data_IF_216648098957
#
_entry.id   IF_216648098957
#
_cell.length_a   1.000
_cell.length_b   1.000
_cell.length_c   1.000
_cell.angle_alpha   90.00
_cell.angle_beta   90.00
_cell.angle_gamma   90.00
#
_symmetry.space_group_name_H-M   'P 1'
#
loop_
_entity.id
_entity.type
_entity.pdbx_description
1 polymer ?
#
# COMPACT_ATOMS: atom_id res chain seq x y z
N UNK A 1 2.21 -19.51 -6.53
CA UNK A 1 1.52 -18.62 -6.15
C UNK A 1 1.06 -17.52 -7.29
N UNK A 2 0.56 -16.25 -6.98
CA UNK A 2 0.02 -15.14 -8.04
C UNK A 2 1.06 -14.26 -7.65
N UNK A 3 1.73 -14.07 -8.46
CA UNK A 3 2.41 -12.60 -7.96
C UNK A 3 1.84 -11.48 -8.44
N UNK A 4 2.40 -10.22 -8.46
CA UNK A 4 1.45 -8.62 -8.86
C UNK A 4 2.08 -8.66 -9.86
N UNK A 5 3.10 -9.09 -10.39
CA UNK A 5 3.38 -9.09 -12.29
C UNK A 5 4.50 -10.19 -12.85
N UNK A 6 5.21 -9.93 -13.62
CA UNK A 6 6.16 -10.65 -14.29
C UNK A 6 7.63 -10.89 -13.43
N UNK A 7 8.08 -12.19 -13.08
CA UNK A 7 9.32 -11.92 -12.85
C UNK A 7 10.42 -10.93 -12.94
N UNK A 8 10.56 -10.93 -14.61
CA UNK A 8 10.84 -10.31 -15.44
C UNK A 8 11.24 -9.05 -14.86
N UNK A 9 10.66 -8.38 -14.13
CA UNK A 9 9.90 -6.90 -13.71
C UNK A 9 10.81 -6.38 -12.70
N UNK A 10 11.04 -8.05 -11.81
CA UNK A 10 11.18 -7.80 -10.29
C UNK A 10 12.34 -6.75 -9.85
N UNK A 11 13.30 -7.32 -10.58
CA UNK A 11 14.91 -6.47 -10.37
C UNK A 11 14.64 -5.13 -10.36
N UNK A 12 14.42 -4.50 -11.62
CA UNK A 12 14.17 -3.07 -11.65
C UNK A 12 12.93 -2.45 -11.11
N UNK A 13 12.13 -2.95 -10.55
CA UNK A 13 10.92 -2.93 -9.49
C UNK A 13 11.86 -2.32 -7.78
N UNK A 14 12.47 -3.67 -7.84
CA UNK A 14 13.08 -3.34 -6.62
C UNK A 14 14.18 -2.52 -6.38
N UNK A 15 14.83 -2.27 -7.48
CA UNK A 15 15.80 -0.90 -7.27
C UNK A 15 15.27 0.44 -7.90
N UNK A 16 14.26 0.29 -8.41
CA UNK A 16 13.69 1.69 -8.50
C UNK A 16 12.51 1.99 -7.30
N UNK A 17 12.01 1.03 -6.65
CA UNK A 17 11.36 1.57 -5.52
C UNK A 17 12.60 1.65 -4.28
N UNK A 18 13.48 1.09 -4.19
CA UNK A 18 14.63 1.44 -3.13
C UNK A 18 15.15 3.03 -3.31
N UNK A 19 15.68 3.18 -4.50
CA UNK A 19 16.20 4.64 -4.80
C UNK A 19 15.03 5.51 -4.39
N UNK A 20 13.45 5.34 -5.22
CA UNK A 20 12.59 5.95 -4.58
C UNK A 20 12.50 6.58 -3.42
N UNK A 21 12.12 5.54 -2.23
CA UNK A 21 12.77 5.86 -0.94
C UNK A 21 13.50 6.77 -0.13
N UNK A 22 14.52 5.53 -0.79
CA UNK A 22 16.10 6.74 -0.47
C UNK A 22 15.95 8.16 -0.60
N UNK A 23 15.79 8.71 -1.87
CA UNK A 23 16.16 9.35 -1.95
C UNK A 23 15.14 11.15 -1.58
N UNK A 24 13.88 10.22 -1.32
CA UNK A 24 12.86 10.92 -0.85
C UNK A 24 13.39 11.28 0.42
N UNK A 25 13.85 10.43 1.19
CA UNK A 25 14.13 10.44 2.79
C UNK A 25 14.95 11.34 2.82
N UNK A 26 16.51 10.67 2.68
CA UNK A 26 18.00 10.55 2.45
C UNK A 26 18.07 12.20 2.12
N UNK A 27 17.54 12.42 0.91
CA UNK A 27 18.02 13.71 0.19
C UNK A 27 17.44 14.83 0.12
N UNK A 28 15.55 14.21 -0.02
CA UNK A 28 14.77 15.92 -0.31
C UNK A 28 14.28 15.89 1.67
N UNK A 29 14.45 14.74 2.35
CA UNK A 29 14.42 15.11 3.89
C UNK A 29 13.00 14.76 4.32
N UNK A 30 12.27 13.77 3.57
CA UNK A 30 10.88 13.95 3.81
C UNK A 30 10.90 12.56 4.98
N UNK A 31 9.65 12.42 5.91
CA UNK A 31 9.18 11.69 7.18
C UNK A 31 8.80 10.44 6.12
N UNK A 32 9.49 9.21 6.76
CA UNK A 32 9.05 7.84 5.86
C UNK A 32 7.87 7.81 5.93
N UNK A 33 7.03 8.30 6.88
CA UNK A 33 5.31 8.04 7.03
C UNK A 33 4.71 8.86 6.35
N UNK A 34 5.15 10.22 6.41
CA UNK A 34 4.56 11.62 5.39
C UNK A 34 5.05 10.95 3.81
N UNK A 35 6.04 10.66 3.42
CA UNK A 35 6.37 10.06 2.00
C UNK A 35 5.53 8.79 1.65
N UNK A 36 5.24 7.95 2.21
CA UNK A 36 4.93 6.89 2.27
C UNK A 36 3.08 6.85 2.01
N UNK A 37 2.67 7.67 2.58
CA UNK A 37 1.18 8.71 2.50
C UNK A 37 0.90 9.36 1.43
N UNK A 38 1.93 10.04 0.71
CA UNK A 38 2.20 10.50 -0.19
C UNK A 38 2.42 9.82 -1.55
N UNK A 39 3.02 8.37 -1.63
CA UNK A 39 3.32 7.39 -2.68
C UNK A 39 1.58 7.00 -2.72
N UNK A 40 1.03 6.79 -1.38
CA UNK A 40 -0.20 6.41 -2.10
C UNK A 40 -1.05 7.07 -2.47
N UNK A 41 -1.64 8.20 -1.92
CA UNK A 41 -2.18 9.29 -2.65
C UNK A 41 -2.09 9.71 -3.84
N UNK A 42 -0.81 9.72 -4.27
CA UNK A 42 -0.56 10.40 -5.95
C UNK A 42 -1.26 9.33 -6.65
N UNK A 43 -1.08 7.86 -6.61
CA UNK A 43 -1.62 7.00 -6.97
C UNK A 43 -0.16 6.11 -7.80
N UNK A 44 0.68 6.49 -7.49
CA UNK A 44 1.87 5.90 -7.90
C UNK A 44 2.22 4.33 -7.62
N UNK A 45 1.64 4.32 -6.33
CA UNK A 45 1.55 3.00 -5.89
C UNK A 45 0.76 2.31 -6.37
N UNK A 46 -0.32 2.22 -6.74
CA UNK A 46 -1.15 1.73 -7.64
C UNK A 46 -0.84 1.12 -8.62
N UNK A 47 -0.08 2.18 -9.57
CA UNK A 47 0.74 1.56 -10.82
C UNK A 47 1.59 0.36 -10.58
N UNK A 48 2.20 1.02 -9.21
CA UNK A 48 3.56 0.04 -8.53
C UNK A 48 3.28 -1.32 -8.95
N UNK A 49 1.97 -1.71 -7.48
CA UNK A 49 1.87 -3.04 -7.29
C UNK A 49 1.05 -3.25 -8.53
N UNK A 50 0.29 -3.01 -9.54
CA UNK A 50 -0.12 -3.61 -10.82
C UNK A 50 0.83 -4.00 -11.74
N UNK A 51 2.10 -3.77 -11.51
CA UNK A 51 3.24 -3.86 -12.03
C UNK A 51 3.22 -3.14 -13.98
N UNK A 52 2.68 -2.07 -13.73
CA UNK A 52 2.60 -1.03 -14.91
C UNK A 52 4.40 -0.40 -15.64
N UNK A 53 4.53 -1.03 -16.48
CA UNK A 53 5.74 -0.87 -17.05
C UNK A 53 6.51 0.39 -17.14
N UNK A 54 5.69 1.48 -17.13
CA UNK A 54 6.47 2.42 -17.14
C UNK A 54 7.02 2.92 -15.67
N UNK A 55 6.05 2.31 -14.66
CA UNK A 55 6.49 2.69 -13.22
C UNK A 55 7.87 2.04 -12.50
N UNK A 56 7.53 0.17 -12.39
CA UNK A 56 8.26 -0.99 -12.56
C UNK A 56 9.40 -0.36 -13.21
N UNK A 57 9.58 -0.28 -14.48
CA UNK A 57 11.25 -0.24 -15.42
C UNK A 57 11.51 0.86 -15.86
N UNK A 58 10.26 1.73 -16.52
CA UNK A 58 10.47 2.92 -17.41
C UNK A 58 11.16 3.84 -17.18
N UNK A 59 10.86 4.62 -15.45
CA UNK A 59 11.35 5.36 -15.07
C UNK A 59 12.50 5.25 -13.71
N UNK A 60 13.55 5.90 -13.52
CA UNK A 60 14.11 6.12 -12.37
C UNK A 60 13.37 6.04 -11.32
N UNK A 61 13.71 5.38 -9.97
CA UNK A 61 13.70 5.45 -9.01
C UNK A 61 13.53 7.37 -8.04
N UNK A 62 14.90 7.77 -8.85
CA UNK A 62 14.66 9.07 -8.56
C UNK A 62 13.31 9.71 -9.70
N UNK A 63 13.75 9.97 -10.18
CA UNK A 63 11.78 10.71 -11.30
C UNK A 63 10.70 10.22 -10.86
N UNK A 64 10.62 8.96 -10.17
CA UNK A 64 9.28 8.19 -9.04
C UNK A 64 9.29 9.31 -7.86
N UNK A 65 10.13 9.72 -7.77
CA UNK A 65 10.31 10.54 -6.27
C UNK A 65 10.04 11.16 -6.25
N UNK A 66 10.23 11.95 -7.67
CA UNK A 66 10.38 13.62 -7.80
C UNK A 66 8.67 13.87 -8.21
N UNK A 67 8.30 12.98 -8.96
CA UNK A 67 7.04 13.01 -9.63
C UNK A 67 5.99 12.47 -8.55
N UNK A 68 5.83 11.78 -7.32
CA UNK A 68 5.34 11.87 -6.18
C UNK A 68 5.41 13.00 -5.46
N UNK A 69 6.64 14.16 -5.20
CA UNK A 69 6.82 15.06 -4.46
C UNK A 69 6.19 16.08 -5.44
N UNK A 70 6.46 16.62 -6.67
CA UNK A 70 5.56 17.20 -7.10
C UNK A 70 3.81 17.01 -7.03
N UNK A 71 3.43 15.85 -7.49
CA UNK A 71 2.05 16.01 -6.75
C UNK A 71 1.50 16.49 -5.95
N UNK A 72 1.83 16.90 -4.69
CA UNK A 72 1.88 17.57 -3.55
C UNK A 72 2.21 18.73 -3.78
N UNK A 73 3.83 19.03 -3.64
CA UNK A 73 4.67 20.31 -3.80
C UNK A 73 5.06 20.89 -5.32
N UNK A 74 4.04 21.68 -5.26
CA UNK A 74 4.47 22.36 -7.48
C UNK A 74 5.46 22.99 -7.50
N UNK A 75 6.10 23.65 -6.14
CA UNK A 75 7.22 24.34 -6.74
C UNK A 75 8.46 23.53 -5.97
N UNK A 76 8.50 22.43 -5.34
CA UNK A 76 9.28 22.08 -4.83
C UNK A 76 10.85 22.16 -5.66
N UNK A 77 11.52 22.72 -4.68
CA UNK A 77 13.35 22.53 -5.32
C UNK A 77 14.05 21.43 -4.91
N UNK A 78 14.49 20.86 -6.20
CA UNK A 78 15.00 19.37 -5.84
C UNK A 78 16.27 19.62 -5.32
N UNK A 79 16.86 18.90 -4.29
CA UNK A 79 18.52 18.72 -3.82
C UNK A 79 19.14 18.51 -5.28
N UNK A 80 20.54 18.54 -5.53
CA UNK A 80 21.24 17.94 -6.38
C UNK A 80 21.68 16.44 -5.86
N UNK A 81 21.40 15.41 -6.93
CA UNK A 81 21.46 14.25 -6.88
C UNK A 81 22.92 13.57 -6.05
N UNK A 82 22.78 13.77 -4.90
CA UNK A 82 23.67 12.58 -4.01
C UNK A 82 24.46 11.57 -3.82
N UNK A 83 24.51 10.94 -4.91
CA UNK A 83 24.80 9.36 -4.90
C UNK A 83 25.86 8.59 -3.90
N UNK A 84 25.13 8.06 -3.16
CA UNK A 84 25.91 7.44 -2.05
C UNK A 84 26.35 5.97 -2.72
N UNK A 85 28.02 5.64 -2.35
CA UNK A 85 28.07 4.28 -2.53
C UNK A 85 27.62 3.33 -2.06
N UNK A 86 27.14 3.54 -0.65
CA UNK A 86 26.29 3.01 0.47
C UNK A 86 25.05 2.82 0.54
N UNK A 87 24.54 1.71 0.27
CA UNK A 87 23.27 1.75 0.06
C UNK A 87 22.45 1.41 1.74
N UNK A 88 21.72 2.46 1.74
CA UNK A 88 21.45 2.87 3.10
C UNK A 88 20.30 1.96 3.50
N UNK A 89 19.96 2.06 5.13
CA UNK A 89 18.56 1.20 5.69
C UNK A 89 17.38 1.41 4.34
N UNK A 90 17.16 2.99 4.22
CA UNK A 90 15.60 3.02 3.15
C UNK A 90 15.56 2.40 2.01
N UNK A 91 17.16 2.41 1.28
CA UNK A 91 17.37 1.92 0.07
C UNK A 91 16.45 0.50 0.05
N UNK A 92 17.42 -0.05 1.47
CA UNK A 92 17.07 -1.77 1.79
C UNK A 92 15.50 -1.63 1.98
N UNK A 93 15.09 -1.10 2.77
CA UNK A 93 13.53 -1.17 3.08
C UNK A 93 12.60 -0.80 1.40
N UNK A 94 13.21 -0.20 0.55
CA UNK A 94 12.48 -0.18 -0.59
C UNK A 94 12.13 -1.42 -1.26
N UNK A 95 13.81 -2.17 -1.24
CA UNK A 95 14.03 -3.13 -1.92
C UNK A 95 13.64 -4.05 -1.68
N UNK A 96 13.15 -4.79 0.27
CA UNK A 96 12.87 -5.56 0.34
C UNK A 96 11.64 -5.78 0.00
N UNK A 97 10.47 -3.96 0.82
CA UNK A 97 9.21 -3.69 0.42
C UNK A 97 8.54 -4.10 -1.35
N UNK A 98 9.87 -3.46 -2.18
CA UNK A 98 9.04 -4.49 -3.46
C UNK A 98 8.55 -5.87 -3.52
N UNK A 99 9.54 -6.76 -3.56
CA UNK A 99 9.53 -7.53 -2.82
C UNK A 99 8.69 -8.83 -2.15
N UNK A 100 8.25 -8.09 -1.01
CA UNK A 100 7.37 -8.51 -0.28
C UNK A 100 5.77 -7.87 -0.96
N UNK A 101 5.78 -7.11 -1.16
CA UNK A 101 4.60 -6.34 -2.66
C UNK A 101 4.34 -7.76 -3.44
N UNK A 102 5.38 -7.35 -4.30
CA UNK A 102 5.04 -8.85 -5.54
C UNK A 102 4.93 -10.31 -4.93
N UNK A 103 5.66 -10.80 -4.07
CA UNK A 103 5.43 -11.94 -3.39
C UNK A 103 3.87 -12.08 -2.94
N UNK A 104 3.05 -11.00 -2.57
CA UNK A 104 1.92 -11.37 -1.40
C UNK A 104 1.06 -10.87 -2.09
N UNK A 105 0.62 -10.10 -3.31
CA UNK A 105 0.10 -9.24 -3.70
C UNK A 105 -0.62 -8.07 -3.13
N UNK A 106 -0.28 -7.76 -2.02
CA UNK A 106 -0.81 -7.08 -0.95
C UNK A 106 -0.71 -5.07 -1.64
N UNK A 107 -1.87 -4.54 -1.42
CA UNK A 107 -1.95 -2.84 -1.80
C UNK A 107 -0.49 -2.54 -0.68
N UNK A 108 0.03 -1.48 -1.42
CA UNK A 108 0.92 -1.08 -0.48
C UNK A 108 0.24 0.41 0.55
N UNK A 109 -1.31 0.49 0.20
CA UNK A 109 -2.04 1.49 1.47
C UNK A 109 -1.94 0.44 2.55
N UNK A 110 -2.89 -1.29 1.88
CA UNK A 110 -2.83 -1.62 3.31
C UNK A 110 -1.77 -2.27 3.90
N UNK A 111 -0.79 -2.53 3.54
CA UNK A 111 0.51 -2.39 4.07
C UNK A 111 1.11 -1.75 4.75
N UNK A 112 0.70 0.01 4.52
CA UNK A 112 1.17 1.00 5.58
C UNK A 112 0.13 1.30 6.30
N UNK A 113 -1.16 0.96 5.97
CA UNK A 113 -1.94 1.08 7.10
C UNK A 113 -1.98 0.23 8.27
N UNK A 114 -1.20 -0.82 8.49
CA UNK A 114 -0.58 -1.89 9.11
C UNK A 114 0.65 -1.27 9.81
N UNK A 115 1.42 -1.84 8.84
CA UNK A 115 2.91 -1.39 9.42
C UNK A 115 3.63 -0.40 8.79
N UNK A 116 3.58 0.76 9.23
CA UNK A 116 3.81 2.45 8.89
C UNK A 116 5.88 1.93 8.02
N UNK A 117 5.94 2.72 7.38
CA UNK A 117 7.24 2.99 6.56
C UNK A 117 8.59 2.78 7.58
N UNK A 118 8.52 3.93 8.39
CA UNK A 118 9.54 3.85 9.75
C UNK A 118 9.32 2.80 9.94
N UNK A 119 8.50 1.79 10.36
CA UNK A 119 8.66 0.59 11.25
C UNK A 119 9.44 -0.44 10.40
N UNK A 120 8.99 -0.88 9.00
CA UNK A 120 9.78 -1.30 7.96
C UNK A 120 11.59 -0.95 8.03
N UNK A 121 11.27 0.03 8.14
CA UNK A 121 13.17 1.31 8.38
C UNK A 121 13.95 -0.06 9.55
N UNK A 122 13.70 -0.05 10.49
CA UNK A 122 13.62 -0.51 12.10
C UNK A 122 14.68 -1.95 11.53
N UNK A 123 13.51 -2.35 10.56
CA UNK A 123 14.05 -4.32 10.48
C UNK A 123 14.95 -4.37 9.63
N UNK A 124 15.76 -3.32 9.04
CA UNK A 124 17.03 -3.25 8.59
C UNK A 124 18.10 -3.93 9.54
N UNK A 125 17.80 -3.59 10.79
CA UNK A 125 19.06 -3.53 11.33
C UNK A 125 19.02 -5.60 11.66
N UNK A 126 18.27 -6.32 11.65
CA UNK A 126 18.41 -7.38 11.79
C UNK A 126 18.36 -8.23 10.74
N UNK A 127 17.66 -7.97 9.36
CA UNK A 127 16.99 -8.97 8.36
C UNK A 127 18.44 -8.40 7.38
N UNK A 128 18.88 -7.59 6.86
CA UNK A 128 19.71 -7.28 5.85
C UNK A 128 20.67 -8.10 5.05
N UNK A 129 21.09 -8.46 6.31
CA UNK A 129 22.26 -9.56 6.09
C UNK A 129 21.73 -10.96 5.71
N UNK A 130 20.46 -11.14 6.21
CA UNK A 130 19.80 -12.14 5.71
C UNK A 130 19.15 -12.57 4.96
N UNK A 131 18.81 -14.18 4.21
CA UNK A 131 17.73 -14.12 2.80
C UNK A 131 16.46 -13.54 3.58
N UNK A 132 16.09 -13.01 1.88
CA UNK A 132 15.01 -11.79 2.11
C UNK A 132 13.66 -12.89 2.47
N UNK A 133 13.40 -14.09 2.31
CA UNK A 133 12.16 -15.11 2.66
C UNK A 133 12.49 -14.62 3.89
N UNK A 134 13.20 -14.54 5.37
CA UNK A 134 12.94 -14.29 6.57
C UNK A 134 12.24 -13.03 6.96
N UNK A 135 12.75 -11.68 6.10
CA UNK A 135 11.63 -10.59 5.89
C UNK A 135 10.51 -10.81 5.37
N UNK A 136 10.38 -11.49 4.50
CA UNK A 136 8.90 -11.73 4.20
C UNK A 136 8.10 -12.67 4.72
N UNK A 137 8.75 -13.78 5.81
CA UNK A 137 7.70 -14.28 6.73
C UNK A 137 7.53 -13.41 8.11
N UNK A 138 8.48 -12.81 8.69
CA UNK A 138 8.51 -12.26 9.65
C UNK A 138 7.51 -10.50 9.30
N UNK A 139 7.59 -10.29 7.94
CA UNK A 139 6.23 -8.75 7.67
C UNK A 139 4.69 -9.62 7.56
N UNK A 140 4.84 -10.85 7.29
CA UNK A 140 3.48 -11.35 7.02
C UNK A 140 2.78 -11.90 8.33
N UNK A 141 3.94 -12.24 9.04
CA UNK A 141 3.27 -12.36 10.91
C UNK A 141 2.87 -11.54 11.51
N UNK A 142 3.84 -10.35 11.26
CA UNK A 142 3.52 -8.74 12.05
C UNK A 142 1.91 -8.19 11.08
N UNK A 143 1.81 -8.19 9.74
CA UNK A 143 0.98 -8.00 9.11
C UNK A 143 -0.26 -8.34 9.61
N UNK A 144 -0.56 -9.91 9.61
CA UNK A 144 -1.89 -10.76 10.19
C UNK A 144 -1.89 -10.56 11.50
N UNK A 145 -1.11 -10.39 12.42
CA UNK A 145 -1.62 -9.57 13.89
C UNK A 145 -2.14 -8.46 14.14
N UNK A 146 -2.38 -7.55 13.16
CA UNK A 146 -2.62 -5.94 13.61
C UNK A 146 -4.01 -6.47 12.82
N UNK A 147 -5.01 -6.43 14.25
CA UNK A 147 -6.35 -5.84 13.95
C UNK A 147 -7.07 -4.42 13.71
N UNK A 148 -7.26 -4.67 12.32
CA UNK A 148 -7.66 -3.16 11.88
C UNK A 148 -9.32 -3.16 12.52
N UNK A 149 -10.05 -1.62 12.52
CA UNK A 149 -11.07 -1.53 12.15
C UNK A 149 -11.69 -2.11 10.92
N UNK A 150 -13.26 -2.29 10.82
CA UNK A 150 -14.40 -2.86 10.03
C UNK A 150 -13.85 -1.74 9.00
N UNK A 151 -13.41 -2.19 7.94
CA UNK A 151 -13.24 -1.50 6.58
C UNK A 151 -14.74 -0.86 5.95
N UNK A 152 -15.70 -1.56 6.13
CA UNK A 152 -17.03 -1.17 5.74
C UNK A 152 -17.68 -0.17 6.53
N UNK A 153 -17.50 0.04 8.12
CA UNK A 153 -17.46 1.04 9.18
C UNK A 153 -16.99 2.20 8.86
N UNK A 154 -15.52 1.81 8.47
CA UNK A 154 -14.65 2.69 8.52
C UNK A 154 -15.02 4.02 7.77
N UNK A 155 -15.17 3.67 6.31
CA UNK A 155 -15.01 4.01 5.13
C UNK A 155 -16.58 4.93 5.46
N UNK A 156 -17.47 4.37 5.78
CA UNK A 156 -18.82 4.81 5.60
C UNK A 156 -18.88 6.21 7.09
N UNK A 157 -18.19 5.51 7.81
CA UNK A 157 -18.36 6.71 8.90
C UNK A 157 -17.54 8.17 8.34
N UNK A 158 -16.73 7.80 7.85
CA UNK A 158 -15.36 8.98 6.93
C UNK A 158 -16.36 9.67 6.24
N UNK A 159 -17.20 9.20 5.39
CA UNK A 159 -17.84 9.75 4.55
C UNK A 159 -19.42 10.43 4.67
N UNK A 160 -19.63 10.55 6.37
CA UNK A 160 -20.82 11.12 7.02
C UNK A 160 -21.88 10.21 6.78
N UNK A 161 -21.79 8.80 6.24
CA UNK A 161 -23.25 8.40 6.03
C UNK A 161 -23.48 7.03 6.86
N UNK A 162 -25.03 7.06 7.41
CA UNK A 162 -25.68 6.44 8.34
C UNK A 162 -25.68 4.86 7.53
N UNK A 163 -25.85 3.72 8.63
CA UNK A 163 -26.03 2.50 8.23
C UNK A 163 -27.58 2.46 7.78
N UNK A 164 -28.46 3.53 7.95
CA UNK A 164 -30.03 3.31 7.22
C UNK A 164 -29.59 4.28 6.27
N UNK A 165 -28.97 4.86 5.98
CA UNK A 165 -28.68 6.16 4.58
C UNK A 165 -28.25 4.97 3.33
N UNK A 166 -27.28 4.03 3.84
CA UNK A 166 -26.27 3.10 3.28
C UNK A 166 -27.25 1.97 2.27
N UNK A 167 -28.05 1.72 3.44
CA UNK A 167 -29.20 0.42 3.05
C UNK A 167 -29.90 0.98 1.53
N UNK A 168 -30.24 2.67 1.79
CA UNK A 168 -31.35 3.01 1.68
C UNK A 168 -30.83 3.00 0.22
N UNK A 169 -29.62 3.79 0.02
CA UNK A 169 -28.75 3.83 -1.44
C UNK A 169 -28.18 2.67 -2.27
N UNK A 170 -27.84 2.00 -1.52
CA UNK A 170 -27.21 1.02 -2.32
C UNK A 170 -28.14 -0.36 -2.23
N UNK A 171 -29.91 -0.06 -1.53
CA UNK A 171 -30.75 -1.48 -2.07
C UNK A 171 -29.66 -2.63 -1.28
N UNK A 172 -28.88 -2.58 -0.48
CA UNK A 172 -28.74 -3.94 0.53
C UNK A 172 -29.38 -3.60 1.88
N UNK A 173 -29.87 -5.05 2.02
CA UNK A 173 -30.32 -5.40 3.78
C UNK A 173 -29.69 -4.10 4.89
N UNK A 174 -30.39 -3.06 5.27
CA UNK A 174 -30.35 -2.63 6.94
C UNK A 174 -29.19 -3.74 7.38
N UNK A 175 -29.87 -4.69 7.80
CA UNK A 175 -29.93 -6.18 8.55
C UNK A 175 -28.56 -7.08 8.21
N UNK A 176 -28.32 -7.31 6.64
CA UNK A 176 -26.75 -7.08 6.24
C UNK A 176 -25.50 -6.47 6.58
N UNK A 177 -25.52 -5.02 6.10
CA UNK A 177 -24.69 -4.06 6.42
C UNK A 177 -24.51 -4.31 8.12
N UNK A 178 -25.38 -4.29 9.15
CA UNK A 178 -24.86 -4.38 10.40
C UNK A 178 -24.05 -5.80 10.71
N UNK A 179 -24.40 -6.72 10.43
CA UNK A 179 -23.95 -8.14 10.42
C UNK A 179 -23.01 -8.10 9.70
N UNK A 180 -22.43 -7.09 8.65
CA UNK A 180 -20.69 -6.76 8.14
C UNK A 180 -20.38 -6.18 9.48
N UNK A 181 -20.82 -5.12 9.72
CA UNK A 181 -20.09 -4.24 10.42
C UNK A 181 -20.06 -4.48 11.95
N UNK A 182 -20.33 -5.74 12.21
CA UNK A 182 -20.46 -6.67 13.89
C UNK A 182 -19.56 -7.82 13.64
N UNK A 183 -18.95 -8.29 12.20
CA UNK A 183 -18.04 -9.46 12.08
C UNK A 183 -18.65 -10.79 12.72
N UNK A 184 -20.38 -10.38 12.23
CA UNK A 184 -21.04 -11.53 12.27
C UNK A 184 -21.31 -11.98 11.34
N UNK A 185 -21.53 -11.90 10.07
CA UNK A 185 -20.93 -12.08 8.65
C UNK A 185 -19.53 -11.93 8.34
N UNK A 186 -18.96 -12.43 7.91
CA UNK A 186 -17.60 -12.52 6.80
C UNK A 186 -17.54 -11.50 5.31
N UNK A 187 -17.70 -10.56 5.35
CA UNK A 187 -17.66 -9.51 4.55
C UNK A 187 -16.83 -10.20 3.15
N UNK A 188 -15.79 -10.71 3.68
CA UNK A 188 -15.10 -11.14 2.67
C UNK A 188 -15.86 -12.36 1.57
N UNK A 189 -16.78 -13.19 2.38
CA UNK A 189 -17.63 -13.77 1.41
C UNK A 189 -18.89 -13.49 0.94
N UNK A 190 -18.84 -11.98 1.41
CA UNK A 190 -20.08 -11.62 0.52
C UNK A 190 -20.70 -11.25 -1.06
N UNK A 191 -21.18 -11.24 -1.46
CA UNK A 191 -21.69 -11.85 -2.94
C UNK A 191 -21.12 -10.46 -3.56
N UNK A 192 -20.08 -10.83 -4.39
CA UNK A 192 -19.75 -9.64 -5.55
C UNK A 192 -20.55 -8.19 -6.10
N UNK A 193 -22.17 -8.97 -6.11
CA UNK A 193 -22.99 -8.07 -6.46
C UNK A 193 -23.17 -6.61 -5.08
N UNK A 194 -23.28 -7.56 -3.99
CA UNK A 194 -23.65 -6.64 -2.72
C UNK A 194 -22.07 -5.60 -2.72
N UNK A 195 -21.33 -6.44 -2.78
CA UNK A 195 -19.68 -5.26 -2.63
C UNK A 195 -19.77 -4.34 -3.97
N UNK A 196 -20.00 -4.28 -4.99
CA UNK A 196 -19.89 -3.58 -6.28
C UNK A 196 -21.26 -2.51 -5.61
N UNK A 197 -22.41 -2.67 -4.45
CA UNK A 197 -23.33 -1.90 -4.63
C UNK A 197 -23.02 -0.59 -3.94
N UNK A 198 -22.10 -1.46 -2.78
CA UNK A 198 -21.67 -1.16 -1.70
C UNK A 198 -20.71 0.00 -2.01
N UNK A 199 -19.91 -0.63 -2.74
CA UNK A 199 -18.78 0.49 -3.18
C UNK A 199 -18.83 1.55 -3.88
N UNK A 200 -19.96 1.42 -4.78
CA UNK A 200 -20.40 2.78 -5.77
C UNK A 200 -21.39 3.63 -5.05
N UNK A 201 -21.81 3.44 -3.47
CA UNK A 201 -22.52 4.46 -2.75
C UNK A 201 -21.38 5.04 -1.89
N UNK A 202 -20.22 4.19 -1.71
CA UNK A 202 -19.49 4.80 -0.68
C UNK A 202 -18.28 5.32 -1.70
N UNK A 203 -18.14 5.12 -3.14
CA UNK A 203 -17.08 5.47 -3.83
C UNK A 203 -15.72 5.15 -3.84
N UNK A 204 -15.62 3.82 -3.08
CA UNK A 204 -14.59 3.30 -3.00
C UNK A 204 -14.63 1.64 -4.28
N UNK A 205 -13.23 1.36 -4.15
CA UNK A 205 -13.54 -0.01 -4.81
C UNK A 205 -13.88 -1.30 -4.32
N UNK A 206 -14.08 -2.40 -4.55
CA UNK A 206 -14.78 -3.53 -4.03
C UNK A 206 -13.60 -3.85 -2.74
N UNK A 207 -12.03 -4.23 -3.22
CA UNK A 207 -11.42 -4.57 -2.59
C UNK A 207 -10.86 -3.57 -1.20
N UNK A 208 -11.72 -2.13 -1.51
CA UNK A 208 -11.20 -1.66 -0.11
C UNK A 208 -12.90 -1.80 0.60
N UNK A 209 -13.34 -2.86 0.74
CA UNK A 209 -14.07 -3.39 0.99
C UNK A 209 -14.02 -4.64 2.31
N UNK A 210 -12.41 -5.21 1.34
CA UNK A 210 -12.52 -6.80 1.74
C UNK A 210 -11.34 -6.58 2.90
N UNK A 211 -11.87 -7.03 3.79
CA UNK A 211 -10.86 -7.75 5.02
C UNK A 211 -9.21 -7.69 4.88
N UNK A 212 -9.41 -9.38 4.02
CA UNK A 212 -8.66 -10.03 3.72
C UNK A 212 -8.23 -10.51 2.02
N UNK A 213 -8.55 -9.36 1.48
CA UNK A 213 -8.48 -10.40 0.27
C UNK A 213 -7.98 -11.13 -0.48
N UNK A 214 -6.35 -11.19 0.22
CA UNK A 214 -5.38 -12.26 -0.51
C UNK A 214 -5.64 -13.24 0.26
N UNK A 215 -6.21 -13.73 0.93
CA UNK A 215 -6.30 -15.09 2.00
C UNK A 215 -7.54 -15.63 1.47
#
# INVERSE_FOLDING_TARGET
MIHAYSESYLYDAKQNLAECFDYAISNCRFNADIFSKLFVQSGYADKFERGNPAIVSGISGIELAQEIIMYAYTNYKFPEKIFSEERSEVYWTGWALAEYQWDTCRRFKDIFSRIPLSEIVTMYSVYHEMDIGHFIEDMNKRYMSITQEIHLKTIRENRGISQVELAALSGVKLRSIQMYEQKVNDIDKAQARTLYKLSRVLGCSIEDLLENPEL
#
